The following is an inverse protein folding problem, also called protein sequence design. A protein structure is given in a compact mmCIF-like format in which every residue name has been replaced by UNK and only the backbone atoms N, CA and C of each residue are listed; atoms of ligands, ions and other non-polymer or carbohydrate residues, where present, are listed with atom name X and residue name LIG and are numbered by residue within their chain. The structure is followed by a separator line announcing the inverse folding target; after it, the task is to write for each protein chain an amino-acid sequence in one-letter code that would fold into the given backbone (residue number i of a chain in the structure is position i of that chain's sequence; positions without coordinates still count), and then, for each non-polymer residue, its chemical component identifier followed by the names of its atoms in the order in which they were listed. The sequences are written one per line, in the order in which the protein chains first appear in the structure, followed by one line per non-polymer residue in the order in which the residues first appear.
data_IF_972418727252
#
_entry.id   IF_972418727252
#
_cell.length_a   1.000
_cell.length_b   1.000
_cell.length_c   1.000
_cell.angle_alpha   90.00
_cell.angle_beta   90.00
_cell.angle_gamma   90.00
#
_symmetry.space_group_name_H-M   'P 1'
#
loop_
_entity.id
_entity.type
_entity.pdbx_description
1 polymer ?
#
# COMPACT_ATOMS: atom_id res chain seq x y z
N UNK A 1 -14.65 -53.52 -1.77
CA UNK A 1 -15.50 -52.92 -1.02
C UNK A 1 -14.47 -51.58 -0.19
N UNK A 2 -13.39 -52.08 0.11
CA UNK A 2 -12.15 -51.02 1.07
C UNK A 2 -11.28 -50.22 0.07
N UNK A 3 -11.27 -50.58 -0.70
CA UNK A 3 -10.74 -49.40 -1.95
C UNK A 3 -11.61 -48.31 -2.70
N UNK A 4 -12.15 -48.23 -2.77
CA UNK A 4 -13.69 -47.75 -3.43
C UNK A 4 -13.98 -46.48 -2.63
N UNK A 5 -13.80 -46.79 -0.79
CA UNK A 5 -14.17 -45.91 -0.19
C UNK A 5 -13.13 -45.24 0.37
N UNK A 6 -11.91 -45.51 0.09
CA UNK A 6 -10.29 -44.56 0.02
C UNK A 6 -10.38 -43.74 -1.12
N UNK A 7 -10.65 -43.83 -2.12
CA UNK A 7 -10.65 -43.15 -3.13
C UNK A 7 -12.19 -42.02 -3.30
N UNK A 8 -12.86 -42.15 -2.57
CA UNK A 8 -14.21 -41.30 -2.38
C UNK A 8 -14.14 -40.35 -1.22
N UNK A 9 -13.04 -40.51 -0.15
CA UNK A 9 -12.70 -39.98 0.77
C UNK A 9 -11.32 -38.62 -0.08
N UNK A 10 -10.57 -39.35 -0.41
CA UNK A 10 -9.84 -38.49 -1.31
C UNK A 10 -9.99 -37.73 -2.31
N UNK A 11 -10.81 -37.54 -3.23
CA UNK A 11 -11.59 -36.63 -4.16
C UNK A 11 -12.82 -35.64 -2.70
N UNK A 12 -13.23 -36.47 -2.09
CA UNK A 12 -14.08 -35.17 -1.16
C UNK A 12 -12.92 -34.14 -0.64
N UNK A 13 -11.67 -34.79 -0.06
CA UNK A 13 -10.59 -33.72 0.69
C UNK A 13 -9.91 -32.62 -0.50
N UNK A 14 -10.11 -32.92 -2.00
CA UNK A 14 -9.27 -31.95 -2.43
C UNK A 14 -10.22 -30.91 -3.03
N UNK A 15 -12.05 -31.43 -2.65
CA UNK A 15 -13.27 -30.24 -2.98
C UNK A 15 -12.89 -29.30 -1.62
N UNK A 16 -12.61 -30.05 -0.91
CA UNK A 16 -12.44 -28.94 0.48
C UNK A 16 -11.97 -28.39 0.38
N UNK A 17 -10.52 -28.26 0.09
CA UNK A 17 -9.29 -27.31 -0.24
C UNK A 17 -9.70 -26.24 -1.39
N UNK A 18 -10.38 -26.39 -2.26
CA UNK A 18 -10.70 -25.14 -2.93
C UNK A 18 -11.41 -24.15 -3.17
N UNK A 19 -11.80 -24.76 -1.79
CA UNK A 19 -13.31 -23.80 -1.61
C UNK A 19 -12.45 -22.61 -0.97
N UNK A 20 -11.08 -23.07 0.05
CA UNK A 20 -10.92 -21.47 0.74
C UNK A 20 -10.58 -20.62 -0.07
N UNK A 21 -10.14 -20.74 -1.50
CA UNK A 21 -9.39 -19.60 -1.52
C UNK A 21 -10.72 -18.35 -2.30
N UNK A 22 -11.86 -19.34 -2.71
CA UNK A 22 -12.76 -18.94 -3.25
C UNK A 22 -13.76 -17.94 -2.44
N UNK A 23 -13.64 -18.39 -1.06
CA UNK A 23 -14.54 -17.64 0.10
C UNK A 23 -13.36 -16.42 0.46
N UNK A 24 -11.87 -16.04 -0.09
CA UNK A 24 -11.11 -15.10 0.93
C UNK A 24 -11.07 -14.14 -0.38
N UNK A 25 -11.85 -13.64 -1.53
CA UNK A 25 -11.92 -12.69 -1.95
C UNK A 25 -13.20 -11.96 -2.28
N UNK A 26 -13.90 -11.35 -1.54
CA UNK A 26 -15.26 -10.84 -1.76
C UNK A 26 -15.55 -9.69 -2.73
N UNK A 27 -14.26 -8.69 -2.89
CA UNK A 27 -14.08 -7.98 -3.33
C UNK A 27 -13.96 -8.29 -5.02
N UNK A 28 -13.65 -9.70 -5.60
CA UNK A 28 -13.58 -10.21 -6.55
C UNK A 28 -14.81 -10.50 -7.04
N UNK A 29 -15.53 -11.00 -6.08
CA UNK A 29 -16.58 -11.90 -6.84
C UNK A 29 -18.01 -10.82 -6.61
N UNK A 30 -18.05 -9.31 -5.94
CA UNK A 30 -18.74 -8.23 -6.15
C UNK A 30 -18.93 -8.17 -7.90
N UNK A 31 -17.54 -8.38 -8.66
CA UNK A 31 -17.39 -7.56 -10.34
C UNK A 31 -17.65 -8.71 -11.13
N UNK A 32 -17.30 -10.13 -10.37
CA UNK A 32 -17.76 -11.69 -11.01
C UNK A 32 -19.19 -11.41 -11.50
N UNK A 33 -20.16 -11.22 -10.27
CA UNK A 33 -21.55 -11.05 -10.16
C UNK A 33 -21.85 -9.93 -10.96
N UNK A 34 -21.24 -8.92 -10.98
CA UNK A 34 -22.04 -7.97 -11.70
C UNK A 34 -21.54 -7.91 -13.16
N UNK A 35 -20.79 -8.75 -13.64
CA UNK A 35 -20.46 -9.28 -14.87
C UNK A 35 -21.49 -9.98 -15.51
N UNK A 36 -21.38 -11.30 -14.80
CA UNK A 36 -22.41 -12.22 -15.12
C UNK A 36 -23.97 -11.47 -15.47
N UNK A 37 -24.31 -10.92 -14.21
CA UNK A 37 -25.45 -10.88 -14.48
C UNK A 37 -26.02 -9.43 -15.65
N UNK A 38 -24.99 -8.82 -15.85
CA UNK A 38 -24.90 -7.88 -17.02
C UNK A 38 -25.23 -8.92 -18.20
N UNK A 39 -24.36 -9.84 -18.31
CA UNK A 39 -24.21 -10.96 -19.34
C UNK A 39 -25.20 -11.72 -19.52
N UNK A 40 -25.80 -12.36 -18.57
CA UNK A 40 -26.87 -13.16 -18.66
C UNK A 40 -28.42 -11.74 -19.19
N UNK A 41 -28.52 -10.31 -19.00
CA UNK A 41 -29.84 -9.97 -19.82
C UNK A 41 -29.17 -9.59 -20.81
N UNK A 42 -27.85 -9.53 -21.11
CA UNK A 42 -27.51 -9.18 -22.50
C UNK A 42 -27.83 -10.50 -23.66
N UNK A 43 -27.77 -11.85 -22.91
CA UNK A 43 -27.86 -12.61 -23.61
C UNK A 43 -26.44 -13.15 -24.41
N UNK A 44 -25.41 -12.72 -23.90
CA UNK A 44 -23.84 -13.07 -24.13
C UNK A 44 -23.05 -13.64 -23.02
N UNK A 45 -22.15 -14.06 -23.25
CA UNK A 45 -20.91 -14.95 -22.72
C UNK A 45 -20.85 -14.03 -21.82
N UNK A 46 -20.91 -13.65 -20.35
CA UNK A 46 -19.72 -13.35 -19.34
C UNK A 46 -18.58 -12.68 -20.22
N UNK A 47 -17.53 -11.91 -19.45
CA UNK A 47 -16.37 -11.52 -19.77
C UNK A 47 -15.21 -12.38 -19.22
N UNK A 48 -14.80 -13.17 -19.68
CA UNK A 48 -13.71 -13.38 -18.74
C UNK A 48 -12.50 -12.85 -18.50
N UNK A 49 -12.19 -11.94 -16.89
CA UNK A 49 -10.62 -10.93 -16.73
C UNK A 49 -9.56 -12.17 -16.39
N UNK A 50 -8.64 -12.01 -16.90
CA UNK A 50 -7.46 -12.14 -16.13
C UNK A 50 -7.55 -11.20 -15.00
N UNK A 51 -6.80 -11.38 -13.92
CA UNK A 51 -6.41 -10.60 -12.64
C UNK A 51 -5.07 -10.14 -12.81
N UNK A 52 -4.35 -8.87 -13.01
CA UNK A 52 -3.08 -8.67 -12.62
C UNK A 52 -2.65 -9.15 -11.97
N UNK A 53 -0.83 -9.41 -12.16
CA UNK A 53 0.07 -10.55 -11.42
C UNK A 53 -0.10 -9.36 -9.74
N UNK A 54 0.68 -10.13 -9.09
CA UNK A 54 1.00 -9.63 -7.83
C UNK A 54 1.33 -8.52 -7.81
N UNK A 55 1.34 -7.32 -6.82
CA UNK A 55 2.16 -6.44 -6.93
C UNK A 55 3.50 -6.29 -6.34
N UNK A 56 4.68 -6.06 -6.89
CA UNK A 56 6.05 -6.68 -6.33
C UNK A 56 7.23 -5.43 -6.43
N UNK A 57 7.82 -5.33 -5.53
CA UNK A 57 9.24 -4.43 -5.63
C UNK A 57 10.46 -5.12 -5.62
N UNK A 58 11.42 -3.99 -6.31
CA UNK A 58 12.50 -4.69 -6.74
C UNK A 58 12.96 -5.52 -5.34
N UNK A 59 14.19 -6.26 -5.57
CA UNK A 59 14.54 -7.15 -4.58
C UNK A 59 15.05 -6.21 -3.55
N UNK A 60 15.16 -6.75 -1.91
CA UNK A 60 15.79 -6.38 -0.90
C UNK A 60 17.47 -6.00 -0.99
N UNK A 61 18.02 -6.69 -1.77
CA UNK A 61 19.43 -6.25 -1.96
C UNK A 61 19.48 -5.22 -3.22
N UNK A 62 18.70 -4.35 -4.25
CA UNK A 62 18.79 -3.89 -4.92
C UNK A 62 18.26 -2.43 -3.96
N UNK A 63 17.35 -2.61 -2.80
CA UNK A 63 17.01 -1.16 -2.49
C UNK A 63 17.62 -1.23 -0.78
N UNK A 64 18.80 -2.06 -0.50
CA UNK A 64 19.59 -2.22 0.85
C UNK A 64 20.66 -1.57 0.69
N UNK A 65 21.23 -0.63 1.30
CA UNK A 65 22.32 -0.24 1.38
C UNK A 65 23.56 -0.08 2.47
N UNK A 66 24.26 -1.16 2.67
CA UNK A 66 24.84 -1.09 3.52
C UNK A 66 26.32 0.10 4.26
N UNK A 67 25.79 0.54 5.38
CA UNK A 67 26.58 1.83 5.77
C UNK A 67 28.01 0.71 6.55
N UNK A 68 29.44 1.64 6.71
CA UNK A 68 30.42 1.08 7.04
C UNK A 68 30.27 0.97 8.69
N UNK A 69 30.56 0.23 9.27
CA UNK A 69 30.33 -0.15 10.79
C UNK A 69 31.67 0.85 10.92
N UNK A 70 31.33 1.83 11.84
CA UNK A 70 32.28 2.88 12.81
C UNK A 70 32.52 1.98 13.19
N UNK A 71 34.02 2.26 13.65
CA UNK A 71 34.69 1.35 15.21
C UNK A 71 34.94 2.81 16.27
N UNK A 72 34.33 2.76 17.22
CA UNK A 72 35.06 3.87 17.79
C UNK A 72 36.12 3.66 18.91
N UNK A 73 37.31 3.45 18.06
CA UNK A 73 38.58 3.26 18.74
C UNK A 73 39.07 5.20 19.23
N UNK A 74 38.17 5.98 19.17
CA UNK A 74 37.94 7.20 19.67
C UNK A 74 37.76 7.71 21.12
N UNK A 75 36.85 7.09 21.87
CA UNK A 75 36.07 7.37 23.22
C UNK A 75 36.46 7.26 24.38
N UNK A 76 37.87 7.32 24.37
CA UNK A 76 38.55 6.99 26.12
C UNK A 76 38.45 8.10 27.19
N UNK A 77 37.67 9.44 26.41
CA UNK A 77 37.35 10.40 27.43
C UNK A 77 36.84 10.62 28.31
N UNK A 78 36.43 10.87 29.12
CA UNK A 78 35.26 10.82 30.74
C UNK A 78 34.14 11.65 30.20
N UNK A 79 34.43 12.95 29.54
CA UNK A 79 33.41 13.79 29.33
C UNK A 79 32.53 13.24 28.71
N UNK A 80 32.83 12.20 27.52
CA UNK A 80 32.66 11.79 26.71
C UNK A 80 31.19 10.58 27.30
N UNK A 81 31.73 10.11 28.40
CA UNK A 81 30.51 9.11 29.32
C UNK A 81 29.29 9.91 30.07
N UNK A 82 29.84 11.15 30.19
CA UNK A 82 28.56 12.36 31.09
C UNK A 82 27.64 12.88 30.32
N UNK A 83 27.98 12.94 28.72
CA UNK A 83 27.14 13.24 28.02
C UNK A 83 26.45 12.15 26.87
N UNK A 84 26.54 10.64 27.60
CA UNK A 84 25.57 9.33 27.64
C UNK A 84 25.58 8.97 26.17
N UNK A 85 26.77 9.27 25.46
CA UNK A 85 26.86 8.83 24.03
C UNK A 85 28.08 7.40 24.74
N UNK A 86 28.48 6.88 25.68
CA UNK A 86 28.74 6.09 25.96
C UNK A 86 28.00 4.80 26.01
N UNK A 87 26.86 5.11 26.58
CA UNK A 87 25.69 3.82 27.14
C UNK A 87 25.29 3.76 26.08
N UNK A 88 24.58 4.49 24.44
CA UNK A 88 24.22 4.27 23.05
C UNK A 88 25.11 3.64 22.54
N UNK A 89 26.34 3.56 22.15
CA UNK A 89 27.54 3.02 21.65
C UNK A 89 27.64 1.81 22.22
N UNK A 90 27.58 1.45 23.71
CA UNK A 90 27.71 0.34 24.57
C UNK A 90 25.98 -0.86 23.87
N UNK A 91 25.05 0.24 23.76
CA UNK A 91 23.84 -0.58 23.43
C UNK A 91 24.17 -1.12 22.08
N UNK A 92 24.42 -0.05 21.09
CA UNK A 92 24.54 -1.16 19.87
C UNK A 92 25.84 -2.03 19.35
N UNK A 93 26.89 -2.15 20.31
CA UNK A 93 27.63 -3.27 20.17
C UNK A 93 27.03 -3.84 21.11
N UNK A 94 26.39 -4.24 21.79
CA UNK A 94 25.47 -5.39 22.32
C UNK A 94 24.85 -6.44 21.38
N UNK A 95 24.62 -7.81 22.10
CA UNK A 95 24.62 -9.07 21.18
C UNK A 95 22.83 -8.46 20.90
N UNK A 96 22.26 -8.31 21.24
CA UNK A 96 20.73 -7.37 20.92
C UNK A 96 21.16 -6.18 19.35
N UNK A 97 21.70 -5.23 19.97
CA UNK A 97 21.90 -3.97 19.10
C UNK A 97 22.51 -4.39 17.57
N UNK A 98 23.39 -5.41 17.81
CA UNK A 98 23.88 -5.70 16.51
C UNK A 98 22.61 -6.73 15.48
N UNK A 99 21.63 -7.04 16.12
CA UNK A 99 21.00 -8.11 15.07
C UNK A 99 18.84 -7.20 15.69
N UNK A 100 19.37 -6.12 15.77
CA UNK A 100 17.74 -5.20 15.63
C UNK A 100 17.60 -5.06 14.40
N UNK A 101 16.56 -4.69 14.27
CA UNK A 101 15.86 -4.52 12.84
C UNK A 101 15.87 -3.23 12.29
N UNK A 102 15.40 -2.70 11.09
CA UNK A 102 15.36 -1.65 10.61
C UNK A 102 14.97 -0.30 11.19
N UNK A 103 13.54 -0.65 12.07
CA UNK A 103 13.11 0.22 13.32
C UNK A 103 14.01 0.75 13.95
N UNK A 104 14.11 -0.20 14.92
CA UNK A 104 15.13 -0.20 15.78
C UNK A 104 15.72 0.55 15.54
N UNK A 105 16.87 -0.12 14.66
CA UNK A 105 17.98 0.50 14.02
C UNK A 105 17.87 2.17 13.85
N UNK A 106 17.36 2.60 12.83
CA UNK A 106 16.81 3.99 12.74
C UNK A 106 16.74 4.54 14.47
N UNK A 107 15.36 4.27 15.11
CA UNK A 107 15.37 4.91 16.51
C UNK A 107 16.71 5.25 17.07
N UNK A 108 17.51 3.96 17.23
CA UNK A 108 19.52 4.11 17.56
C UNK A 108 20.24 5.28 17.05
N UNK A 109 20.01 5.68 15.43
CA UNK A 109 20.02 6.83 14.68
C UNK A 109 19.56 7.82 14.61
N UNK A 110 18.37 7.87 15.33
CA UNK A 110 17.58 9.35 15.92
C UNK A 110 18.51 9.62 17.13
N UNK A 111 18.06 8.70 18.16
CA UNK A 111 18.97 8.84 19.40
C UNK A 111 20.30 9.50 19.46
N UNK A 112 21.16 8.71 18.69
CA UNK A 112 22.86 8.78 18.34
C UNK A 112 22.52 10.64 18.16
N UNK A 113 21.65 10.83 16.99
CA UNK A 113 22.13 12.70 16.47
C UNK A 113 21.80 13.25 17.76
N UNK A 114 20.91 13.01 18.47
CA UNK A 114 19.81 13.83 19.26
C UNK A 114 20.76 14.00 20.93
N UNK A 115 21.77 13.23 21.00
CA UNK A 115 22.92 12.77 21.78
C UNK A 115 24.42 13.41 21.40
N UNK A 116 24.90 13.29 19.66
CA UNK A 116 25.91 14.17 19.97
C UNK A 116 26.01 15.55 19.78
N UNK A 117 24.42 15.89 19.22
CA UNK A 117 24.06 17.51 18.99
C UNK A 117 24.20 18.02 20.99
N UNK A 118 23.59 17.53 22.24
CA UNK A 118 23.72 17.65 23.00
C UNK A 118 24.96 17.13 23.59
N UNK A 119 26.03 16.38 23.28
CA UNK A 119 27.63 16.71 23.61
C UNK A 119 27.56 17.99 23.45
N UNK A 120 27.83 18.15 22.09
CA UNK A 120 28.43 19.52 21.11
C UNK A 120 28.22 20.72 21.72
N UNK A 121 26.70 21.30 22.51
CA UNK A 121 26.27 21.83 22.65
C UNK A 121 26.37 22.57 24.22
N UNK A 122 26.22 21.10 25.14
CA UNK A 122 25.82 21.58 26.47
C UNK A 122 27.40 20.78 27.17
N UNK A 123 28.15 20.17 26.86
CA UNK A 123 29.48 19.88 27.60
C UNK A 123 30.40 19.91 27.25
N UNK A 124 31.73 20.62 27.92
CA UNK A 124 32.97 21.25 27.85
C UNK A 124 34.19 20.58 27.48
N UNK A 125 34.11 20.11 25.98
CA UNK A 125 34.61 19.32 25.32
C UNK A 125 36.11 20.07 25.02
N UNK A 126 36.70 19.88 25.33
CA UNK A 126 38.15 20.01 24.44
C UNK A 126 38.15 20.29 22.68
N UNK A 127 39.11 20.93 22.54
CA UNK A 127 38.78 21.17 20.79
C UNK A 127 39.32 20.39 20.07
N UNK A 128 40.15 18.86 20.62
CA UNK A 128 40.44 17.65 19.94
C UNK A 128 38.70 16.74 19.98
N UNK A 129 38.15 16.51 20.98
CA UNK A 129 37.05 15.95 20.95
C UNK A 129 36.13 16.59 20.19
N UNK A 130 36.06 17.81 20.68
CA UNK A 130 34.82 18.99 19.54
C UNK A 130 34.93 18.59 17.71
N UNK A 131 36.19 18.80 17.69
CA UNK A 131 36.73 18.83 16.29
C UNK A 131 36.31 16.98 15.88
N UNK A 132 36.29 15.84 16.34
CA UNK A 132 36.10 14.64 16.12
C UNK A 132 34.34 14.19 16.02
N UNK A 133 33.90 14.62 17.31
CA UNK A 133 32.31 14.85 17.51
C UNK A 133 31.35 15.40 16.80
N UNK A 134 31.91 16.57 15.94
CA UNK A 134 31.47 17.39 14.62
C UNK A 134 31.59 16.66 13.72
N UNK A 135 33.10 15.84 13.63
CA UNK A 135 32.92 15.20 12.41
C UNK A 135 32.19 14.20 12.21
N UNK A 136 31.94 13.54 13.38
CA UNK A 136 31.11 12.44 13.56
C UNK A 136 29.59 12.52 13.24
N UNK A 137 29.25 13.61 14.09
CA UNK A 137 27.81 14.40 13.83
C UNK A 137 27.81 14.81 11.95
N UNK A 138 28.45 15.31 11.83
CA UNK A 138 28.24 16.04 10.40
C UNK A 138 28.11 14.21 9.23
N UNK A 139 28.85 12.83 9.65
CA UNK A 139 28.99 11.42 9.07
C UNK A 139 27.39 11.15 9.33
N UNK A 140 27.21 11.41 10.72
CA UNK A 140 25.91 10.70 10.94
C UNK A 140 24.51 11.04 10.12
N UNK A 141 24.73 12.55 10.27
CA UNK A 141 23.66 13.30 9.30
C UNK A 141 23.42 12.48 8.01
N UNK A 142 24.48 12.88 7.30
CA UNK A 142 24.50 12.20 5.82
C UNK A 142 24.43 10.69 6.14
N UNK A 143 24.41 10.01 6.70
CA UNK A 143 24.12 8.70 6.75
C UNK A 143 22.39 8.05 7.23
N UNK A 144 21.62 9.52 7.50
CA UNK A 144 20.39 9.32 8.35
C UNK A 144 19.49 8.89 6.98
N UNK A 145 19.67 9.52 5.62
CA UNK A 145 18.91 9.18 4.48
C UNK A 145 18.53 7.70 4.43
N UNK A 146 20.08 7.11 4.21
CA UNK A 146 20.31 5.73 4.32
C UNK A 146 19.41 4.93 4.87
N UNK A 147 19.50 5.23 5.83
CA UNK A 147 19.07 4.55 7.04
C UNK A 147 17.33 4.68 7.05
N UNK A 148 16.98 6.14 6.73
CA UNK A 148 15.26 5.73 6.40
C UNK A 148 15.38 4.91 5.12
N UNK A 149 15.86 5.39 4.21
CA UNK A 149 15.46 4.08 2.89
C UNK A 149 15.51 2.87 3.39
N UNK A 150 16.48 2.63 4.18
CA UNK A 150 16.43 1.16 4.53
C UNK A 150 15.08 0.74 5.79
N UNK A 151 15.06 1.24 6.33
CA UNK A 151 13.69 1.11 6.76
C UNK A 151 12.62 0.99 6.06
N UNK A 152 12.24 2.32 5.34
CA UNK A 152 11.53 2.38 4.06
C UNK A 152 11.06 1.85 2.57
N UNK A 153 12.13 1.38 2.10
CA UNK A 153 12.44 -0.03 1.28
C UNK A 153 12.72 -0.77 1.18
N UNK A 154 13.38 -1.50 2.66
CA UNK A 154 14.31 -2.94 2.23
C UNK A 154 13.91 -3.26 3.63
N UNK A 155 13.08 -2.77 5.16
CA UNK A 155 12.55 -3.43 5.93
C UNK A 155 11.91 -4.59 5.73
N UNK A 156 11.65 -5.49 6.48
CA UNK A 156 10.24 -6.77 5.95
C UNK A 156 8.74 -6.17 6.14
N UNK A 157 8.89 -5.71 6.80
CA UNK A 157 7.48 -4.52 7.59
C UNK A 157 7.25 -3.91 6.28
N UNK A 158 8.12 -2.66 5.82
CA UNK A 158 7.56 -2.30 4.78
C UNK A 158 7.45 -2.65 3.11
N UNK A 159 8.58 -3.84 3.23
CA UNK A 159 8.20 -4.69 1.91
C UNK A 159 6.82 -5.43 2.09
N UNK A 160 6.53 -6.09 3.05
CA UNK A 160 4.85 -6.59 3.28
C UNK A 160 3.86 -5.24 2.89
N UNK A 161 3.90 -4.42 3.69
CA UNK A 161 3.11 -2.76 2.91
C UNK A 161 2.99 -2.65 1.11
N UNK A 162 4.42 -2.56 0.70
CA UNK A 162 4.08 -2.13 -0.67
C UNK A 162 4.35 -3.84 -1.70
N UNK A 163 3.94 -4.88 -0.70
CA UNK A 163 3.29 -6.12 -1.91
C UNK A 163 2.14 -6.61 -1.73
N UNK A 164 1.36 -6.97 -2.30
CA UNK A 164 0.02 -7.73 -2.62
C UNK A 164 -0.55 -8.25 -3.73
N UNK A 165 -0.79 -9.31 -3.58
CA UNK A 165 -1.36 -10.11 -4.49
C UNK A 165 -3.21 -10.33 -4.14
N UNK A 166 -3.94 -9.30 -3.35
CA UNK A 166 -4.66 -9.50 -2.63
C UNK A 166 -5.75 -8.20 -2.75
N UNK A 167 -6.91 -8.49 -3.11
CA UNK A 167 -7.64 -6.94 -3.17
C UNK A 167 -8.13 -6.06 -1.71
N UNK A 168 -8.24 -4.73 -1.26
CA UNK A 168 -8.11 -4.59 -0.80
C UNK A 168 -9.72 -4.56 -0.01
N UNK A 169 -9.57 -4.77 1.27
CA UNK A 169 -11.09 -5.42 1.59
C UNK A 169 -11.69 -4.05 2.30
N UNK A 170 -13.05 -4.06 2.42
CA UNK A 170 -13.51 -3.01 3.35
C UNK A 170 -13.94 -3.12 4.45
N UNK A 171 -13.89 -4.12 5.20
CA UNK A 171 -13.48 -4.34 6.53
C UNK A 171 -12.03 -3.87 7.12
N UNK A 172 -11.45 -3.41 6.12
CA UNK A 172 -9.62 -2.95 6.74
C UNK A 172 -10.06 -1.45 7.22
N UNK A 173 -10.87 -1.18 6.60
CA UNK A 173 -11.21 0.54 7.04
C UNK A 173 -10.58 0.90 8.39
N UNK A 174 -10.57 0.58 9.52
CA UNK A 174 -10.01 0.54 10.72
C UNK A 174 -8.20 0.34 10.64
N UNK A 175 -7.86 0.22 9.85
CA UNK A 175 -6.17 0.07 9.39
C UNK A 175 -5.88 0.90 8.78
N UNK A 176 -6.94 1.53 8.02
CA UNK A 176 -6.07 2.85 7.07
C UNK A 176 -5.70 3.93 8.02
N UNK A 177 -6.36 4.22 8.87
CA UNK A 177 -5.84 5.22 9.69
C UNK A 177 -4.23 5.31 10.68
N UNK A 178 -3.79 4.27 10.92
CA UNK A 178 -2.65 3.90 11.31
C UNK A 178 -1.61 3.86 10.50
N UNK A 179 -2.17 3.23 9.35
CA UNK A 179 -0.66 3.28 8.08
C UNK A 179 -0.49 4.46 7.97
N UNK A 180 -1.84 5.56 7.59
CA UNK A 180 -1.40 7.67 7.23
C UNK A 180 -0.73 7.96 7.97
N UNK A 181 -1.22 7.70 9.52
CA UNK A 181 0.11 8.03 10.34
C UNK A 181 1.58 7.41 10.39
N UNK A 182 1.73 6.35 10.33
CA UNK A 182 2.75 6.45 10.07
C UNK A 182 3.75 6.73 8.76
N UNK A 183 2.92 6.86 7.61
CA UNK A 183 3.40 7.57 6.57
C UNK A 183 3.91 9.10 6.54
N UNK A 184 3.11 9.39 7.34
CA UNK A 184 3.56 11.06 7.96
C UNK A 184 4.95 11.74 8.75
N UNK A 185 4.40 10.35 9.91
CA UNK A 185 5.75 10.25 10.90
C UNK A 185 6.97 10.06 9.52
N UNK A 186 6.85 9.12 8.78
CA UNK A 186 8.00 8.71 7.72
C UNK A 186 8.09 10.21 6.75
N UNK A 187 7.11 11.01 6.57
CA UNK A 187 7.42 12.10 5.75
C UNK A 187 8.08 13.49 6.29
N UNK A 188 7.60 13.61 7.75
CA UNK A 188 8.29 14.39 8.23
C UNK A 188 9.83 14.17 8.74
N UNK A 189 10.00 13.08 8.96
CA UNK A 189 11.81 12.65 8.91
C UNK A 189 12.53 12.98 7.41
N UNK A 190 11.78 12.75 6.32
CA UNK A 190 12.17 13.22 4.86
C UNK A 190 12.38 14.40 4.67
N UNK A 191 11.42 14.98 5.48
CA UNK A 191 11.55 16.38 5.28
C UNK A 191 12.26 17.39 6.84
N UNK A 192 12.85 17.06 7.03
CA UNK A 192 13.97 17.12 8.10
C UNK A 192 15.40 17.99 7.45
N UNK A 193 15.53 19.36 7.39
CA UNK A 193 16.63 19.95 7.20
C UNK A 193 17.59 19.28 7.67
N UNK A 194 18.94 18.94 6.90
CA UNK A 194 19.90 18.55 7.43
C UNK A 194 20.86 19.43 8.60
N UNK A 195 21.41 18.79 9.54
CA UNK A 195 21.54 19.04 10.67
C UNK A 195 20.72 19.96 11.80
N UNK A 196 19.24 20.16 11.56
CA UNK A 196 18.38 20.92 12.07
C UNK A 196 17.94 19.59 13.25
N UNK A 197 18.53 19.58 14.17
CA UNK A 197 17.88 18.57 15.10
C UNK A 197 16.45 19.26 15.77
N UNK A 198 16.15 19.99 15.94
CA UNK A 198 15.35 20.63 16.39
C UNK A 198 13.95 20.16 15.35
N UNK A 199 14.08 19.94 14.21
CA UNK A 199 13.02 19.32 13.17
C UNK A 199 13.23 17.76 12.96
N UNK A 200 14.31 17.05 13.64
CA UNK A 200 14.26 15.81 13.51
C UNK A 200 12.46 14.76 14.39
N UNK A 201 11.67 14.44 14.09
CA UNK A 201 10.90 14.04 15.24
C UNK A 201 11.20 13.11 16.46
N UNK A 202 10.77 13.19 17.60
CA UNK A 202 11.24 12.65 19.06
C UNK A 202 10.38 11.24 19.16
N UNK A 203 9.22 11.23 18.28
CA UNK A 203 8.84 9.96 18.96
C UNK A 203 9.46 8.84 17.77
N UNK A 204 9.36 7.66 18.63
CA UNK A 204 10.38 6.33 18.21
C UNK A 204 9.61 5.53 17.06
N UNK A 205 10.12 5.12 15.93
CA UNK A 205 9.55 4.98 14.29
C UNK A 205 8.69 3.44 15.07
N UNK A 206 9.05 3.10 15.98
CA UNK A 206 9.29 1.48 16.01
C UNK A 206 7.43 1.65 16.96
N UNK A 207 6.78 2.30 17.44
CA UNK A 207 5.49 2.78 18.01
C UNK A 207 4.36 2.42 16.45
N UNK A 208 5.28 2.43 15.74
CA UNK A 208 4.09 2.64 13.90
C UNK A 208 4.63 0.93 13.41
N UNK A 209 5.31 0.49 13.77
CA UNK A 209 5.96 -0.94 12.86
C UNK A 209 4.48 -1.75 13.52
N UNK A 210 4.39 -2.07 14.08
CA UNK A 210 3.02 -3.62 14.36
C UNK A 210 2.00 -3.02 13.59
N UNK A 211 1.05 -1.54 13.47
CA UNK A 211 0.45 -1.36 12.75
C UNK A 211 0.50 -1.55 11.37
N UNK A 212 1.80 -1.63 10.71
CA UNK A 212 2.38 -1.26 9.65
C UNK A 212 2.55 -2.86 9.36
N UNK A 213 3.38 -3.74 10.41
CA UNK A 213 3.23 -5.10 9.74
C UNK A 213 1.81 -5.79 9.75
N UNK A 214 0.83 -5.97 10.33
CA UNK A 214 -0.58 -6.48 10.61
C UNK A 214 -1.20 -6.08 9.77
N UNK A 215 -1.18 -5.05 8.39
CA UNK A 215 -1.60 -5.02 7.33
C UNK A 215 -1.12 -5.33 6.07
N UNK A 216 -1.41 -4.95 4.87
CA UNK A 216 -0.85 -4.57 3.52
C UNK A 216 -1.34 -3.88 2.59
N UNK A 217 -2.13 -2.59 3.28
CA UNK A 217 -2.84 -1.76 3.11
C UNK A 217 -2.47 -0.70 1.90
N UNK A 218 -1.16 -0.64 1.11
CA UNK A 218 -1.06 -0.19 0.07
C UNK A 218 -0.83 -0.88 -0.87
N UNK A 219 0.45 -2.13 -0.95
CA UNK A 219 0.28 -2.87 -1.83
C UNK A 219 -1.64 -3.40 -2.58
N UNK A 220 -2.28 -4.20 -1.42
CA UNK A 220 -3.85 -3.91 -1.30
C UNK A 220 -4.13 -2.80 -2.40
N UNK A 221 -4.20 -1.77 -1.93
CA UNK A 221 -5.02 -0.91 -2.63
C UNK A 221 -4.39 -0.84 -4.35
N UNK A 222 -2.96 -0.91 -4.38
CA UNK A 222 -2.70 -0.47 -5.78
C UNK A 222 -2.94 -1.80 -6.25
N UNK A 223 -3.02 -2.83 -6.14
CA UNK A 223 -3.77 -4.29 -6.40
C UNK A 223 -5.32 -3.97 -7.03
N UNK A 224 -6.18 -3.96 -5.88
CA UNK A 224 -7.57 -3.44 -6.14
C UNK A 224 -7.53 -2.39 -7.33
N UNK A 225 -6.74 -1.16 -7.61
CA UNK A 225 -7.21 -0.49 -8.14
C UNK A 225 -7.20 -0.71 -9.80
N UNK A 226 -5.48 -1.52 -10.09
CA UNK A 226 -5.53 -2.17 -10.94
C UNK A 226 -6.62 -3.10 -11.66
N UNK A 227 -7.21 -4.23 -10.51
CA UNK A 227 -7.69 -4.94 -10.96
C UNK A 227 -9.41 -4.12 -10.92
N UNK A 228 -10.17 -3.17 -10.16
CA UNK A 228 -11.41 -2.65 -10.08
C UNK A 228 -11.12 -1.76 -11.65
N UNK A 229 -10.14 -1.66 -12.27
CA UNK A 229 -10.06 -0.76 -13.41
C UNK A 229 -10.06 -1.52 -14.63
N UNK A 230 -9.29 -2.72 -14.78
CA UNK A 230 -9.68 -3.32 -15.55
C UNK A 230 -10.85 -4.51 -15.88
N UNK A 231 -11.37 -4.75 -14.51
CA UNK A 231 -12.75 -4.92 -14.27
C UNK A 231 -13.65 -4.12 -15.08
N UNK A 232 -13.73 -2.61 -14.50
CA UNK A 232 -14.65 -1.76 -15.31
C UNK A 232 -14.54 -1.64 -16.58
N UNK A 233 -13.32 -1.35 -16.90
CA UNK A 233 -12.81 -1.60 -18.49
C UNK A 233 -13.60 -2.44 -19.51
N UNK A 234 -13.51 -3.95 -19.23
CA UNK A 234 -13.93 -5.17 -19.94
C UNK A 234 -15.37 -4.91 -19.76
N UNK A 235 -15.73 -4.72 -18.97
CA UNK A 235 -17.52 -4.87 -18.67
C UNK A 235 -17.94 -4.01 -19.78
N UNK A 236 -17.17 -2.46 -19.80
CA UNK A 236 -17.92 -1.52 -19.89
C UNK A 236 -17.75 -2.08 -21.93
N UNK A 237 -16.70 -2.28 -22.23
CA UNK A 237 -16.22 -2.88 -23.47
C UNK A 237 -17.89 -4.03 -24.14
N UNK A 238 -17.83 -4.82 -23.06
CA UNK A 238 -18.50 -5.57 -23.43
C UNK A 238 -20.45 -4.96 -23.44
N UNK A 239 -20.51 -4.09 -22.31
CA UNK A 239 -22.12 -3.38 -22.87
C UNK A 239 -22.05 -2.40 -24.34
N UNK A 240 -20.82 -1.63 -24.57
CA UNK A 240 -21.02 -1.17 -26.08
C UNK A 240 -21.08 -2.15 -27.19
N UNK A 241 -20.06 -2.91 -27.06
CA UNK A 241 -20.54 -3.54 -28.06
C UNK A 241 -21.82 -4.80 -28.35
N UNK A 242 -22.46 -4.33 -27.53
CA UNK A 242 -23.60 -4.67 -27.54
C UNK A 242 -24.70 -3.96 -27.33
N UNK A 243 -24.60 -2.48 -27.48
CA UNK A 243 -25.64 -1.58 -26.76
C UNK A 243 -26.82 -1.35 -27.68
N UNK A 244 -26.22 -1.86 -29.28
CA UNK A 244 -27.48 -1.85 -30.57
C UNK A 244 -28.59 -2.62 -30.02
N UNK A 245 -28.31 -3.45 -29.21
CA UNK A 245 -29.30 -5.04 -29.09
C UNK A 245 -30.13 -4.24 -28.05
N UNK A 246 -30.07 -3.33 -27.36
CA UNK A 246 -30.74 -3.00 -25.90
C UNK A 246 -31.88 -1.77 -26.65
N UNK A 247 -33.10 -2.50 -26.38
CA UNK A 247 -34.36 -1.79 -27.48
C UNK A 247 -34.78 -0.92 -26.13
N UNK A 248 -35.41 0.33 -26.19
CA UNK A 248 -36.35 0.76 -25.12
C UNK A 248 -36.77 2.09 -26.22
N UNK A 249 -37.25 1.46 -27.05
CA UNK A 249 -38.85 2.78 -27.41
C UNK A 249 -40.29 2.45 -27.63
N UNK A 250 -40.77 3.42 -27.69
CA UNK A 250 -41.98 3.06 -26.98
C UNK A 250 -42.81 2.15 -28.32
N UNK A 251 -43.44 1.58 -27.37
CA UNK A 251 -44.38 0.38 -28.49
C UNK A 251 -43.47 -0.58 -28.56
N UNK A 252 -42.28 -0.88 -28.16
CA UNK A 252 -41.22 -2.16 -28.30
C UNK A 252 -41.62 -2.76 -26.64
N UNK A 253 -40.94 -3.92 -26.94
CA UNK A 253 -40.64 -4.83 -25.76
C UNK A 253 -39.28 -3.77 -24.96
N UNK A 254 -39.65 -3.26 -23.96
CA UNK A 254 -38.29 -2.60 -22.94
C UNK A 254 -37.87 -3.54 -21.56
N UNK A 255 -38.37 -4.96 -21.72
CA UNK A 255 -38.16 -6.03 -20.75
C UNK A 255 -36.49 -6.21 -20.28
N UNK A 256 -35.93 -5.86 -21.93
CA UNK A 256 -34.40 -6.23 -21.30
C UNK A 256 -33.95 -4.81 -20.93
N UNK A 257 -34.05 -3.67 -21.32
CA UNK A 257 -33.67 -2.69 -20.70
C UNK A 257 -33.87 -2.53 -19.12
N UNK A 258 -35.55 -2.68 -18.67
CA UNK A 258 -35.73 -2.64 -17.31
C UNK A 258 -34.98 -3.35 -16.45
N UNK A 259 -34.62 -4.85 -16.94
CA UNK A 259 -33.43 -5.62 -16.48
C UNK A 259 -32.05 -5.28 -16.24
N UNK A 260 -31.80 -4.65 -17.09
CA UNK A 260 -29.91 -4.04 -17.44
C UNK A 260 -30.25 -2.33 -16.20
N UNK A 261 -31.38 -2.11 -16.27
CA UNK A 261 -31.36 -0.89 -15.45
C UNK A 261 -31.68 -1.42 -13.58
N UNK A 262 -32.46 -2.91 -13.74
CA UNK A 262 -32.05 -2.82 -12.33
C UNK A 262 -31.22 -3.97 -11.58
N UNK A 263 -30.01 -4.48 -12.76
CA UNK A 263 -28.66 -4.98 -12.66
C UNK A 263 -28.26 -3.67 -11.77
N UNK A 264 -28.21 -2.40 -13.11
CA UNK A 264 -27.44 -1.62 -12.58
C UNK A 264 -27.13 -0.32 -11.29
N UNK A 265 -28.82 -0.73 -10.88
CA UNK A 265 -29.60 0.19 -9.47
C UNK A 265 -29.09 -0.60 -7.99
N UNK A 266 -29.28 -2.01 -8.51
CA UNK A 266 -29.12 -2.99 -7.26
C UNK A 266 -27.44 -3.19 -7.03
N UNK A 267 -26.78 -3.92 -8.04
CA UNK A 267 -25.29 -4.02 -8.71
C UNK A 267 -24.28 -2.92 -8.12
N UNK A 268 -24.70 -2.03 -9.50
CA UNK A 268 -23.43 -0.99 -9.65
C UNK A 268 -23.89 -0.38 -8.77
N UNK A 269 -24.88 0.37 -8.17
CA UNK A 269 -25.17 1.66 -7.29
C UNK A 269 -25.27 0.92 -6.12
N UNK A 270 -25.91 -0.34 -5.95
CA UNK A 270 -25.69 -1.01 -4.45
C UNK A 270 -24.23 -1.54 -3.83
N UNK A 271 -23.68 -2.03 -4.84
CA UNK A 271 -22.26 -2.55 -4.37
C UNK A 271 -21.27 -1.89 -4.99
N UNK A 272 -21.18 -2.31 -6.48
CA UNK A 272 -19.60 -1.86 -6.90
C UNK A 272 -19.69 -0.53 -6.84
N UNK A 273 -20.57 0.74 -6.72
CA UNK A 273 -20.03 2.01 -6.70
C UNK A 273 -19.75 2.00 -5.51
N UNK A 274 -19.86 1.87 -4.34
CA UNK A 274 -19.59 2.27 -2.89
C UNK A 274 -17.98 1.40 -2.80
N UNK A 275 -17.88 0.42 -3.25
CA UNK A 275 -16.53 0.02 -3.16
C UNK A 275 -15.51 0.80 -3.79
N UNK A 276 -15.95 1.05 -4.90
CA UNK A 276 -14.96 2.30 -5.89
C UNK A 276 -14.64 3.28 -5.16
N UNK A 277 -15.72 4.01 -4.46
CA UNK A 277 -15.62 5.19 -3.54
C UNK A 277 -15.03 4.50 -2.12
N UNK A 278 -14.62 3.73 -1.96
CA UNK A 278 -13.86 2.98 -0.48
C UNK A 278 -12.05 3.18 -1.54
N UNK A 279 -12.18 2.62 -2.37
CA UNK A 279 -10.90 2.45 -3.03
C UNK A 279 -9.99 4.08 -3.20
N UNK A 280 -11.00 4.88 -3.98
CA UNK A 280 -10.74 6.05 -4.59
C UNK A 280 -10.45 6.97 -2.98
N UNK A 281 -11.18 7.56 -2.19
CA UNK A 281 -11.19 7.68 -0.84
C UNK A 281 -9.53 7.43 0.11
N UNK A 282 -9.46 5.87 -0.12
CA UNK A 282 -8.53 4.84 0.84
C UNK A 282 -7.53 5.74 0.13
N UNK A 283 -7.19 5.54 -1.29
CA UNK A 283 -5.91 6.74 -1.95
C UNK A 283 -5.65 7.83 -1.66
N UNK A 284 -6.78 8.66 -1.54
CA UNK A 284 -6.80 10.15 -1.18
C UNK A 284 -5.94 10.31 0.34
N UNK A 285 -6.74 9.66 1.15
CA UNK A 285 -6.35 9.51 2.43
C UNK A 285 -4.73 9.36 2.37
N UNK A 286 -4.19 8.27 1.72
CA UNK A 286 -2.66 7.79 1.34
C UNK A 286 -2.27 8.69 0.65
N UNK A 287 -2.70 9.56 0.39
CA UNK A 287 -1.50 10.57 -0.71
C UNK A 287 -0.27 11.05 -0.75
N UNK A 288 -0.16 11.37 0.80
CA UNK A 288 1.19 11.70 0.84
C UNK A 288 2.28 10.46 1.01
N UNK A 289 1.88 9.60 1.65
CA UNK A 289 2.72 8.34 1.60
C UNK A 289 2.90 7.70 0.43
N UNK A 290 1.56 7.95 -0.81
CA UNK A 290 2.31 7.34 -1.92
C UNK A 290 2.94 8.20 -2.91
N UNK A 291 3.24 9.55 -2.84
CA UNK A 291 3.83 10.55 -2.78
C UNK A 291 5.12 10.14 -2.62
N UNK A 292 5.28 9.93 -0.87
CA UNK A 292 6.85 9.90 -0.74
C UNK A 292 7.43 8.27 -1.47
N UNK A 293 6.27 7.11 -1.65
CA UNK A 293 7.48 5.74 -1.70
C UNK A 293 7.39 6.29 -3.47
N UNK A 294 6.75 7.36 -4.32
CA UNK A 294 7.26 7.26 -5.78
C UNK A 294 8.44 7.82 -5.53
N UNK A 295 8.34 9.13 -4.86
CA UNK A 295 9.67 9.80 -4.71
C UNK A 295 10.90 8.85 -4.47
N UNK A 296 11.07 7.94 -3.71
CA UNK A 296 11.50 6.88 -2.59
C UNK A 296 12.30 6.85 -3.71
N UNK A 297 11.12 5.63 -4.24
CA UNK A 297 11.44 4.35 -5.70
C UNK A 297 11.94 5.62 -6.79
N UNK A 298 12.13 6.45 -6.71
CA UNK A 298 12.53 6.90 -8.28
C UNK A 298 13.84 7.51 -7.81
N UNK A 299 14.34 7.64 -6.61
CA UNK A 299 15.86 8.17 -5.97
C UNK A 299 16.24 7.08 -5.86
N UNK A 300 16.25 5.90 -6.12
CA UNK A 300 17.12 4.63 -6.77
C UNK A 300 16.67 3.97 -8.00
N UNK A 301 15.54 4.49 -9.16
CA UNK A 301 15.99 4.37 -10.33
C UNK A 301 14.87 3.49 -10.29
N UNK A 302 13.41 3.59 -9.49
CA UNK A 302 12.30 2.21 -9.73
C UNK A 302 11.64 3.31 -9.36
N UNK A 303 10.19 2.00 -9.76
CA UNK A 303 9.00 2.83 -10.07
C UNK A 303 8.07 1.85 -9.45
N UNK A 304 7.12 2.37 -8.44
CA UNK A 304 5.87 1.55 -7.83
C UNK A 304 4.82 1.88 -8.64
N UNK A 305 4.47 2.81 -9.66
CA UNK A 305 3.23 2.81 -10.22
C UNK A 305 1.92 2.74 -10.13
N UNK A 306 1.30 3.07 -8.71
CA UNK A 306 0.17 2.70 -8.00
C UNK A 306 -0.40 4.21 -8.81
N UNK A 307 0.41 5.76 -8.73
CA UNK A 307 -0.10 6.41 -9.46
C UNK A 307 -0.61 6.34 -10.54
N UNK A 308 -0.21 5.89 -11.58
CA UNK A 308 -0.65 5.34 -12.61
C UNK A 308 -2.24 4.45 -13.05
N UNK A 309 -2.14 3.72 -12.15
CA UNK A 309 -3.13 2.66 -11.31
C UNK A 309 -4.21 3.34 -10.86
N UNK A 310 -4.18 4.22 -10.28
CA UNK A 310 -5.51 5.18 -9.57
C UNK A 310 -6.09 6.14 -11.12
N UNK A 311 -5.13 7.12 -11.71
CA UNK A 311 -5.40 7.27 -13.38
C UNK A 311 -6.24 6.47 -13.93
N UNK A 312 -5.59 5.03 -14.07
CA UNK A 312 -6.63 4.05 -15.19
C UNK A 312 -7.73 3.90 -14.47
N UNK A 313 -7.91 3.48 -12.80
CA UNK A 313 -9.03 3.43 -12.39
C UNK A 313 -10.05 4.18 -12.62
N UNK A 314 -9.97 5.81 -12.41
CA UNK A 314 -10.53 7.09 -12.36
C UNK A 314 -11.42 7.33 -13.74
N UNK A 315 -10.20 6.94 -14.70
CA UNK A 315 -10.91 6.86 -16.15
C UNK A 315 -11.44 6.21 -16.41
N UNK A 316 -11.38 4.57 -16.14
CA UNK A 316 -12.19 3.71 -16.62
C UNK A 316 -13.73 3.54 -15.74
N UNK A 317 -13.76 3.87 -14.70
CA UNK A 317 -14.54 4.57 -13.71
C UNK A 317 -16.20 5.43 -14.22
N UNK A 318 -14.90 6.24 -14.62
CA UNK A 318 -16.25 7.28 -15.60
C UNK A 318 -16.60 6.84 -17.03
N UNK A 319 -15.53 5.96 -17.42
CA UNK A 319 -15.75 5.47 -19.13
C UNK A 319 -17.58 4.59 -18.49
N UNK A 320 -16.91 4.03 -17.46
CA UNK A 320 -18.91 2.93 -17.27
C UNK A 320 -19.55 3.65 -16.94
N UNK A 321 -19.70 4.79 -16.24
CA UNK A 321 -20.73 5.63 -15.66
C UNK A 321 -21.09 6.45 -17.17
N UNK A 322 -20.35 6.87 -17.66
CA UNK A 322 -20.71 7.49 -19.12
C UNK A 322 -21.66 7.04 -20.43
N UNK A 323 -21.02 5.44 -20.41
CA UNK A 323 -21.85 4.51 -21.07
C UNK A 323 -23.41 4.32 -20.17
N UNK A 324 -23.89 4.14 -19.07
CA UNK A 324 -24.63 4.02 -18.49
C UNK A 324 -25.74 5.77 -18.27
N UNK A 325 -25.02 6.94 -18.57
CA UNK A 325 -25.87 7.95 -19.16
C UNK A 325 -26.42 8.03 -20.18
N UNK A 326 -24.96 7.45 -21.33
CA UNK A 326 -25.96 7.73 -22.38
C UNK A 326 -26.79 6.56 -22.58
N UNK A 327 -27.08 5.22 -22.58
CA UNK A 327 -27.76 4.14 -22.48
C UNK A 327 -29.53 4.81 -21.86
N UNK A 328 -29.25 5.53 -20.50
CA UNK A 328 -30.25 6.27 -19.72
C UNK A 328 -31.01 7.58 -20.73
N UNK A 329 -30.06 8.57 -20.95
CA UNK A 329 -30.52 9.18 -22.26
C UNK A 329 -31.06 8.89 -23.30
N UNK A 330 -30.31 7.68 -23.91
CA UNK A 330 -31.14 7.67 -25.47
C UNK A 330 -32.26 6.40 -24.69
N UNK A 331 -32.53 5.83 -24.03
CA UNK A 331 -33.97 5.53 -23.47
C UNK A 331 -34.88 6.24 -22.63
N UNK A 332 -34.63 7.64 -22.70
CA UNK A 332 -35.70 8.46 -21.93
C UNK A 332 -36.13 8.62 -20.76
N UNK A 333 -34.82 7.84 -19.68
CA UNK A 333 -34.81 8.01 -18.43
C UNK A 333 -33.74 8.88 -17.68
N UNK A 334 -33.83 9.01 -16.41
CA UNK A 334 -32.69 9.57 -16.26
C UNK A 334 -31.75 8.91 -15.34
N UNK A 335 -30.86 9.05 -14.48
CA UNK A 335 -30.09 8.63 -13.99
C UNK A 335 -30.46 8.35 -11.98
N UNK A 336 -30.68 7.48 -11.58
CA UNK A 336 -31.16 7.97 -10.13
C UNK A 336 -33.18 8.16 -9.86
N UNK A 337 -33.33 8.11 -10.78
CA UNK A 337 -35.57 8.36 -10.12
C UNK A 337 -35.66 6.57 -10.37
N UNK A 338 -36.21 6.32 -9.52
CA UNK A 338 -36.88 5.02 -9.37
C UNK A 338 -38.47 5.21 -10.09
#
# INVERSE_FOLDING_TARGET
MKASLTTTVFAILTIWLGGCEYWQQPERRLFEKYNERLANVLEVTPTTIIESPPITIPDKRSLFHELPRLSLGLLESYQLRECGLFHLLAEKNSSLGKVQDAFYNLDYQTSLLHTLNTCLNDFPLNDQENKKLDQLYKLRWQHLLVHLDNVFLASDVMRKQLTSARWLSTQSKNQIAPIKDAFFMFDEFYQAPYQVISRLPDTPVTLYQESLEKSRTIGSLYYSLLNAAEWLKQITQMLEQNQANIICNANRDTTQFRYLRNVFQNLYIGEVQPYMAFLDSTYQQLSVGIELINNRMAAHGEHYGIKNAHDAFRRNTMAHVEFWKGLFKRCGTNVGRN
#
